data_IF_045520753814
#
_entry.id   IF_045520753814
#
_cell.length_a   1.000
_cell.length_b   1.000
_cell.length_c   1.000
_cell.angle_alpha   90.00
_cell.angle_beta   90.00
_cell.angle_gamma   90.00
#
_symmetry.space_group_name_H-M   'P 1'
#
loop_
_entity.id
_entity.type
_entity.pdbx_description
1 polymer ?
#
# COMPACT_ATOMS: atom_id res chain seq x y z
N UNK A 1 28.93 -7.72 -36.89
CA UNK A 1 27.43 -8.34 -36.99
C UNK A 1 27.20 -8.53 -35.28
N UNK A 2 28.64 -9.34 -34.66
CA UNK A 2 27.91 -9.62 -33.14
C UNK A 2 28.02 -9.00 -32.10
N UNK A 3 29.04 -7.77 -32.49
CA UNK A 3 28.92 -6.60 -31.44
C UNK A 3 27.59 -6.17 -31.29
N UNK A 4 26.99 -5.65 -32.56
CA UNK A 4 25.46 -5.03 -32.89
C UNK A 4 24.36 -5.98 -32.22
N UNK A 5 24.51 -7.20 -32.19
CA UNK A 5 23.68 -8.45 -31.27
C UNK A 5 23.84 -8.12 -29.87
N UNK A 6 24.96 -7.82 -29.39
CA UNK A 6 25.24 -7.52 -28.28
C UNK A 6 24.70 -6.32 -27.42
N UNK A 7 25.20 -5.64 -28.31
CA UNK A 7 24.49 -4.21 -28.30
C UNK A 7 22.78 -3.96 -27.88
N UNK A 8 22.28 -4.36 -28.89
CA UNK A 8 20.70 -4.91 -29.20
C UNK A 8 20.71 -5.84 -28.18
N UNK A 9 20.85 -6.88 -27.69
CA UNK A 9 20.65 -7.57 -26.49
C UNK A 9 20.27 -6.85 -25.19
N UNK A 10 21.54 -6.31 -24.81
CA UNK A 10 21.54 -5.28 -23.69
C UNK A 10 20.64 -4.41 -23.39
N UNK A 11 20.30 -3.52 -24.90
CA UNK A 11 19.71 -2.46 -24.67
C UNK A 11 18.05 -2.85 -24.57
N UNK A 12 17.35 -4.53 -24.80
CA UNK A 12 16.56 -5.21 -24.97
C UNK A 12 16.59 -5.45 -23.10
N UNK A 13 17.26 -6.05 -22.33
CA UNK A 13 17.40 -6.57 -21.49
C UNK A 13 17.15 -5.06 -20.04
N UNK A 14 18.18 -3.97 -20.96
CA UNK A 14 17.45 -2.92 -19.46
C UNK A 14 15.65 -2.25 -19.94
N UNK A 15 15.50 -2.30 -21.38
CA UNK A 15 14.09 -2.00 -21.37
C UNK A 15 12.98 -2.91 -21.00
N UNK A 16 12.89 -3.96 -20.81
CA UNK A 16 12.75 -5.30 -19.86
C UNK A 16 12.69 -4.95 -18.05
N UNK A 17 14.04 -4.35 -18.02
CA UNK A 17 14.06 -4.34 -16.50
C UNK A 17 12.82 -3.10 -15.80
N UNK A 18 12.63 -2.54 -17.03
CA UNK A 18 12.12 -0.96 -16.85
C UNK A 18 10.09 -0.99 -16.23
N UNK A 19 10.00 -2.51 -17.17
CA UNK A 19 8.80 -2.92 -17.33
C UNK A 19 8.02 -3.78 -15.95
N UNK A 20 8.95 -4.63 -15.16
CA UNK A 20 9.35 -5.19 -14.22
C UNK A 20 9.13 -4.65 -12.53
N UNK A 21 9.21 -3.11 -13.03
CA UNK A 21 9.41 -2.01 -11.57
C UNK A 21 7.71 -1.21 -11.60
N UNK A 22 6.69 -2.43 -11.79
CA UNK A 22 5.47 -1.80 -11.16
C UNK A 22 5.38 -1.64 -9.80
N UNK A 23 4.98 -0.83 -9.15
CA UNK A 23 5.43 -0.27 -7.88
C UNK A 23 4.74 -1.09 -6.73
N UNK A 24 6.02 -2.24 -6.19
CA UNK A 24 5.45 -2.96 -4.90
C UNK A 24 4.61 -1.88 -3.95
N UNK A 25 3.76 -1.27 -3.90
CA UNK A 25 2.69 -0.84 -2.94
C UNK A 25 3.48 0.74 -2.50
N UNK A 26 3.73 1.52 -3.67
CA UNK A 26 3.68 2.75 -2.99
C UNK A 26 2.82 3.32 -2.19
N UNK A 27 2.84 3.27 -1.36
CA UNK A 27 1.55 4.09 -0.13
C UNK A 27 2.19 5.38 -0.34
N UNK A 28 0.85 6.34 -0.52
CA UNK A 28 1.17 7.42 -0.68
C UNK A 28 1.92 7.77 0.60
N UNK A 29 2.98 8.76 0.50
CA UNK A 29 3.69 9.55 1.70
C UNK A 29 2.49 10.04 2.93
N UNK A 30 0.93 10.17 2.69
CA UNK A 30 0.20 10.28 3.14
C UNK A 30 -0.05 9.10 4.29
N UNK A 31 -0.62 8.12 3.66
CA UNK A 31 -0.70 6.76 4.10
C UNK A 31 0.44 6.28 4.91
N UNK A 32 1.26 6.44 4.42
CA UNK A 32 2.48 5.42 5.47
C UNK A 32 2.25 6.51 6.79
N UNK A 33 2.85 7.66 6.86
CA UNK A 33 2.29 8.88 8.20
C UNK A 33 1.25 8.84 8.68
N UNK A 34 -0.03 8.81 8.12
CA UNK A 34 -1.22 8.23 9.03
C UNK A 34 -1.43 7.15 9.59
N UNK A 35 -1.13 6.04 8.86
CA UNK A 35 -1.16 4.73 9.47
C UNK A 35 0.03 3.95 9.97
N UNK A 36 0.97 4.66 10.73
CA UNK A 36 2.02 4.74 11.26
C UNK A 36 1.37 5.39 12.94
N UNK A 37 0.75 6.81 12.52
CA UNK A 37 -0.54 7.27 14.21
C UNK A 37 -1.20 6.30 14.26
N UNK A 38 -1.98 5.84 13.43
CA UNK A 38 -3.25 4.66 13.27
C UNK A 38 -2.36 3.50 14.21
N UNK A 39 -1.75 2.89 13.55
CA UNK A 39 -1.36 1.93 14.53
C UNK A 39 0.09 1.40 15.70
N UNK A 40 0.15 2.93 15.93
CA UNK A 40 1.20 2.93 17.40
C UNK A 40 1.14 2.31 18.55
N UNK A 41 -0.22 2.04 18.57
CA UNK A 41 -0.44 1.07 20.10
C UNK A 41 -0.72 -0.07 19.26
N UNK A 42 -0.39 -0.69 18.30
CA UNK A 42 -1.15 -1.89 17.89
C UNK A 42 -0.63 -3.31 18.21
N UNK A 43 -1.19 -4.20 19.13
CA UNK A 43 -0.53 -5.12 19.69
C UNK A 43 0.19 -6.02 18.36
N UNK A 44 0.27 -6.43 16.91
CA UNK A 44 0.27 -7.03 16.12
C UNK A 44 0.59 -5.65 15.14
N UNK A 45 1.64 -4.78 14.98
CA UNK A 45 1.97 -3.81 14.28
C UNK A 45 1.86 -4.10 12.92
N UNK A 46 2.78 -4.90 12.60
CA UNK A 46 2.67 -5.40 10.62
C UNK A 46 1.57 -5.69 10.26
N UNK A 47 0.58 -6.51 11.24
CA UNK A 47 -0.55 -6.85 10.60
C UNK A 47 -1.29 -5.36 10.31
N UNK A 48 -1.72 -4.59 11.29
CA UNK A 48 -2.30 -3.25 11.49
C UNK A 48 -1.61 -2.42 10.37
N UNK A 49 -0.74 -2.09 9.90
CA UNK A 49 0.14 -1.31 8.81
C UNK A 49 0.02 -1.98 8.01
N UNK A 50 -0.21 -3.02 7.30
CA UNK A 50 -1.06 -3.46 6.40
C UNK A 50 -2.25 -3.53 5.63
N UNK A 51 -3.09 -3.36 6.56
CA UNK A 51 -4.49 -3.61 6.69
C UNK A 51 -4.66 -2.26 6.66
N UNK A 52 -4.10 -1.08 7.40
CA UNK A 52 -4.40 0.85 7.17
C UNK A 52 -3.58 1.35 6.01
N UNK A 53 -2.99 0.37 5.09
CA UNK A 53 -2.21 0.88 3.82
C UNK A 53 -3.62 0.64 2.93
N UNK A 54 -3.82 -0.24 2.91
CA UNK A 54 -4.73 -1.38 2.08
C UNK A 54 -5.98 -0.06 2.24
N UNK A 55 -6.94 0.19 3.09
CA UNK A 55 -7.81 0.71 3.33
C UNK A 55 -7.55 2.53 3.43
N UNK A 56 -6.65 2.68 3.31
CA UNK A 56 -5.96 3.87 3.08
C UNK A 56 -5.83 4.24 1.71
N UNK A 57 -4.94 3.64 0.86
CA UNK A 57 -5.23 3.31 -0.90
C UNK A 57 -6.19 3.47 -1.59
N UNK A 58 -7.08 2.57 -1.31
CA UNK A 58 -8.64 2.55 -1.27
C UNK A 58 -9.35 4.09 -1.17
N UNK A 59 -9.55 4.20 0.57
CA UNK A 59 -10.10 5.14 1.08
C UNK A 59 -9.67 6.84 0.88
N UNK A 60 -8.66 6.31 0.63
CA UNK A 60 -7.66 8.05 0.80
C UNK A 60 -7.91 8.51 2.07
N UNK A 61 -8.44 7.91 2.86
CA UNK A 61 -8.80 8.47 4.69
C UNK A 61 -8.41 7.60 5.62
N UNK A 62 -7.89 8.22 6.77
CA UNK A 62 -7.34 7.36 7.75
C UNK A 62 -7.85 8.16 9.12
N UNK A 63 -8.47 7.55 9.88
CA UNK A 63 -9.08 8.26 11.20
C UNK A 63 -7.91 8.70 12.25
N UNK A 64 -8.33 9.35 12.64
CA UNK A 64 -7.47 10.24 13.82
C UNK A 64 -7.52 9.13 15.12
N UNK A 65 -6.89 9.54 16.31
CA UNK A 65 -6.02 8.22 17.01
C UNK A 65 -5.72 7.01 16.80
N UNK A 66 -5.20 5.80 17.44
CA UNK A 66 -4.95 4.58 17.46
C UNK A 66 -5.91 3.43 17.79
N UNK A 67 -6.92 4.12 17.80
CA UNK A 67 -8.58 3.24 18.22
C UNK A 67 -9.85 4.15 17.64
N UNK A 68 -11.03 3.58 17.31
CA UNK A 68 -12.04 4.68 16.87
C UNK A 68 -12.14 5.49 15.82
N UNK A 69 -12.85 6.23 16.03
CA UNK A 69 -13.12 6.86 14.91
C UNK A 69 -13.26 6.95 13.83
N UNK A 70 -13.73 5.99 13.41
CA UNK A 70 -13.87 5.60 12.24
C UNK A 70 -15.25 6.23 11.66
N UNK A 71 -16.04 7.02 12.43
CA UNK A 71 -17.09 7.82 11.31
C UNK A 71 -16.33 9.11 10.36
N UNK A 72 -15.12 9.68 11.17
CA UNK A 72 -14.37 10.38 10.24
C UNK A 72 -13.82 9.76 8.93
N UNK A 73 -14.15 8.63 8.81
CA UNK A 73 -13.93 8.28 7.54
C UNK A 73 -14.55 7.12 6.86
N UNK A 74 -16.07 7.15 6.40
CA UNK A 74 -17.16 6.37 6.37
C UNK A 74 -16.55 5.26 5.41
N UNK A 75 -15.93 5.41 4.30
CA UNK A 75 -15.41 4.40 3.36
C UNK A 75 -14.19 3.39 4.47
N UNK A 76 -13.34 4.20 5.17
CA UNK A 76 -12.39 3.24 5.99
C UNK A 76 -13.08 2.08 7.01
N UNK A 77 -14.78 2.67 7.43
CA UNK A 77 -14.75 2.03 8.19
C UNK A 77 -16.14 0.85 8.04
N UNK A 78 -16.59 1.00 6.50
CA UNK A 78 -17.68 0.33 5.81
C UNK A 78 -16.94 -0.78 5.14
N UNK A 79 -15.77 -0.94 4.80
CA UNK A 79 -14.65 -2.14 4.74
C UNK A 79 -14.64 -3.16 5.52
N UNK A 80 -15.63 -4.06 4.55
CA UNK A 80 -15.44 -5.56 5.56
C UNK A 80 -14.49 -6.48 4.17
N UNK A 81 -13.95 -7.62 5.15
CA UNK A 81 -13.08 -8.64 4.41
C UNK A 81 -14.56 -9.48 3.63
N UNK A 82 -13.50 -10.34 2.76
CA UNK A 82 -14.29 -11.66 2.36
C UNK A 82 -15.03 -12.28 3.13
N UNK A 83 -15.43 -12.08 4.24
CA UNK A 83 -15.78 -13.00 5.60
C UNK A 83 -16.74 -12.10 6.02
N UNK A 84 -17.08 -10.87 5.96
CA UNK A 84 -18.00 -10.20 6.39
C UNK A 84 -17.83 -8.73 7.95
N UNK A 85 -16.72 -9.30 8.09
CA UNK A 85 -15.66 -9.06 9.24
C UNK A 85 -14.91 -7.32 8.91
N UNK A 86 -15.06 -6.38 9.75
CA UNK A 86 -14.60 -4.52 9.73
C UNK A 86 -13.29 -5.33 9.02
N UNK A 87 -12.35 -5.09 8.13
CA UNK A 87 -11.18 -4.87 7.69
C UNK A 87 -10.11 -4.33 7.83
N UNK A 88 -10.50 -3.11 8.44
CA UNK A 88 -9.53 -1.75 8.50
C UNK A 88 -9.57 -1.88 10.00
N UNK A 89 -8.49 -1.24 10.75
CA UNK A 89 -8.12 -1.34 11.87
C UNK A 89 -8.63 -0.22 12.58
#
# INVERSE_FOLDING_TARGET
MKKLLFATLLVFALLLSSSLLEPIMAQSLYCAKKCEGRCARAGVKDRCMKYCGICCAECKCVPSGTYGNKHECPCYRDKVSSKGKPKCP
#
